data_IF_255051608744
#
_entry.id   IF_255051608744
#
_cell.length_a   1.000
_cell.length_b   1.000
_cell.length_c   1.000
_cell.angle_alpha   90.00
_cell.angle_beta   90.00
_cell.angle_gamma   90.00
#
_symmetry.space_group_name_H-M   'P 1'
#
loop_
_entity.id
_entity.type
_entity.pdbx_description
1 polymer ?
#
# COMPACT_ATOMS: atom_id res chain seq x y z
N UNK A 1 -33.99 51.39 -9.32
CA UNK A 1 -33.38 51.26 -8.28
C UNK A 1 -33.16 49.74 -8.11
N UNK A 2 -31.97 49.40 -8.19
CA UNK A 2 -30.73 47.74 -7.63
C UNK A 2 -32.04 46.54 -7.69
N UNK A 3 -30.78 45.74 -8.82
CA UNK A 3 -30.94 44.20 -9.17
C UNK A 3 -30.52 43.66 -7.60
N UNK A 4 -31.46 42.83 -7.90
CA UNK A 4 -31.53 41.69 -6.73
C UNK A 4 -31.79 40.10 -7.01
N UNK A 5 -30.08 39.97 -7.12
CA UNK A 5 -29.51 38.23 -7.46
C UNK A 5 -30.44 37.41 -7.73
N UNK A 6 -30.25 36.67 -9.09
CA UNK A 6 -30.35 35.22 -9.35
C UNK A 6 -29.31 34.48 -8.05
N UNK A 7 -29.82 33.04 -8.15
CA UNK A 7 -29.10 32.06 -7.02
C UNK A 7 -28.66 31.80 -5.96
N UNK A 8 -29.54 31.33 -5.85
CA UNK A 8 -29.60 30.25 -4.71
C UNK A 8 -28.94 29.04 -4.02
N UNK A 9 -29.22 28.15 -5.53
CA UNK A 9 -29.31 27.05 -5.98
C UNK A 9 -28.09 26.36 -5.75
N UNK A 10 -27.14 26.82 -6.66
CA UNK A 10 -25.99 26.74 -7.10
C UNK A 10 -24.71 26.71 -6.21
N UNK A 11 -25.46 27.94 -5.13
CA UNK A 11 -24.30 27.71 -4.20
C UNK A 11 -24.14 26.76 -3.34
N UNK A 12 -25.32 26.10 -2.93
CA UNK A 12 -24.57 24.58 -2.23
C UNK A 12 -24.25 23.25 -2.97
N UNK A 13 -23.88 23.33 -4.03
CA UNK A 13 -23.74 22.46 -4.80
C UNK A 13 -21.91 22.53 -4.74
N UNK A 14 -21.43 23.32 -4.81
CA UNK A 14 -20.05 23.88 -4.24
C UNK A 14 -19.47 23.13 -3.00
N UNK A 15 -20.07 23.26 -2.43
CA UNK A 15 -19.67 23.14 -0.48
C UNK A 15 -19.62 21.78 -0.62
N UNK A 16 -20.10 20.64 -1.00
CA UNK A 16 -20.39 19.40 -0.88
C UNK A 16 -18.99 18.81 -1.43
N UNK A 17 -18.12 19.57 -2.40
CA UNK A 17 -16.92 19.54 -3.29
C UNK A 17 -15.63 19.15 -2.44
N UNK A 18 -15.75 19.70 -1.61
CA UNK A 18 -14.56 19.89 -1.11
C UNK A 18 -14.43 19.39 0.45
N UNK A 19 -15.19 18.36 0.82
CA UNK A 19 -14.83 17.00 1.88
C UNK A 19 -14.18 15.76 1.14
N UNK A 20 -13.91 16.00 0.00
CA UNK A 20 -13.36 14.54 -0.99
C UNK A 20 -11.58 14.36 -0.63
N UNK A 21 -10.71 16.05 -0.23
CA UNK A 21 -9.32 15.62 0.21
C UNK A 21 -9.60 15.48 1.61
N UNK A 22 -9.46 14.42 1.99
CA UNK A 22 -8.90 14.02 3.18
C UNK A 22 -7.74 13.94 2.62
N UNK A 23 -6.79 14.95 3.73
CA UNK A 23 -5.22 14.48 2.82
C UNK A 23 -5.00 13.03 3.33
N UNK A 24 -4.45 12.89 2.25
CA UNK A 24 -4.06 11.37 2.65
C UNK A 24 -2.67 11.32 3.12
N UNK A 25 -2.89 10.88 4.97
CA UNK A 25 -2.04 10.79 5.76
C UNK A 25 -0.92 9.64 5.49
N UNK A 26 -0.24 9.33 5.86
CA UNK A 26 0.49 8.35 5.90
C UNK A 26 -0.02 6.96 6.16
N UNK A 27 -0.28 5.95 5.10
CA UNK A 27 -1.43 4.98 6.19
C UNK A 27 -0.99 4.33 7.55
N UNK A 28 -2.27 4.16 8.57
CA UNK A 28 -1.87 3.62 9.81
C UNK A 28 -3.05 1.73 10.03
N UNK A 29 -2.94 1.56 8.98
CA UNK A 29 -3.85 -0.17 8.71
C UNK A 29 -3.63 -0.52 7.32
N UNK A 30 -3.57 -1.65 6.75
CA UNK A 30 -4.10 -2.78 5.77
C UNK A 30 -4.86 -2.11 4.96
N UNK A 31 -6.14 -1.30 5.31
CA UNK A 31 -6.96 -1.14 4.93
C UNK A 31 -7.33 0.09 4.20
N UNK A 32 -6.36 0.81 4.72
CA UNK A 32 -6.20 2.41 4.43
C UNK A 32 -6.53 2.96 3.47
N UNK A 33 -7.08 4.16 2.85
CA UNK A 33 -7.30 4.08 1.50
C UNK A 33 -7.44 3.63 0.55
N UNK A 34 -8.24 2.17 0.98
CA UNK A 34 -8.85 1.07 0.08
C UNK A 34 -10.00 1.95 -1.64
N UNK A 35 -8.82 1.10 -2.56
CA UNK A 35 -9.79 1.26 -3.83
C UNK A 35 -11.02 0.86 -4.28
N UNK A 36 -11.54 0.87 -5.26
CA UNK A 36 -13.14 0.35 -5.42
C UNK A 36 -12.87 -1.14 -5.18
N UNK A 37 -12.04 -2.07 -5.36
CA UNK A 37 -11.97 -3.66 -4.50
C UNK A 37 -12.08 -3.80 -3.11
N UNK A 38 -11.37 -2.64 -2.46
CA UNK A 38 -11.64 -2.87 -0.83
C UNK A 38 -10.20 -3.00 -0.61
N UNK A 39 -9.21 -3.07 -1.30
CA UNK A 39 -7.84 -3.24 -0.85
C UNK A 39 -6.92 -2.08 -0.61
N UNK A 40 -6.58 -1.77 0.29
CA UNK A 40 -5.64 -0.91 0.79
C UNK A 40 -4.45 -0.19 -0.14
N UNK A 41 -4.20 0.83 0.12
CA UNK A 41 -3.40 1.70 -0.67
C UNK A 41 -1.94 0.52 -0.19
N UNK A 42 -1.54 0.36 0.82
CA UNK A 42 0.03 -0.80 0.86
C UNK A 42 -0.34 -1.80 0.38
N UNK A 43 -1.25 -2.50 0.24
CA UNK A 43 -1.29 -3.69 -0.24
C UNK A 43 -1.11 -3.78 -1.72
N UNK A 44 -1.57 -2.82 -2.47
CA UNK A 44 -1.31 -2.25 -3.59
C UNK A 44 0.04 -2.23 -3.89
N UNK A 45 0.40 -0.86 -3.86
CA UNK A 45 1.65 -0.62 -3.33
C UNK A 45 2.80 -1.98 -3.09
N UNK A 46 2.92 -2.70 -2.45
CA UNK A 46 3.34 -3.78 -1.97
C UNK A 46 3.12 -4.86 -3.36
N UNK A 47 2.17 -5.36 -3.87
CA UNK A 47 2.30 -5.83 -4.92
C UNK A 47 2.42 -5.58 -6.22
N UNK A 48 2.52 -4.03 -6.48
CA UNK A 48 3.17 -3.74 -7.22
C UNK A 48 4.47 -3.07 -7.36
N UNK A 49 5.31 -2.91 -6.11
CA UNK A 49 6.67 -3.03 -6.02
C UNK A 49 7.23 -4.44 -6.27
N UNK A 50 6.75 -5.75 -5.42
CA UNK A 50 7.23 -6.78 -5.68
C UNK A 50 7.10 -7.14 -7.37
N UNK A 51 5.90 -7.11 -8.07
CA UNK A 51 5.72 -7.61 -9.19
C UNK A 51 6.70 -6.39 -9.96
N UNK A 52 7.07 -5.26 -10.07
CA UNK A 52 8.64 -4.74 -10.28
C UNK A 52 9.52 -5.72 -10.45
N UNK A 53 9.66 -6.04 -9.12
CA UNK A 53 11.12 -6.76 -8.58
C UNK A 53 11.29 -7.91 -9.24
N UNK A 54 10.19 -8.58 -9.63
CA UNK A 54 10.39 -10.06 -10.25
C UNK A 54 9.39 -10.13 -11.51
N UNK A 55 9.90 -8.90 -12.33
CA UNK A 55 9.45 -8.96 -13.80
C UNK A 55 10.12 -10.12 -14.78
N UNK A 56 10.68 -10.50 -14.42
CA UNK A 56 11.58 -11.50 -14.94
C UNK A 56 10.56 -13.29 -15.12
N UNK A 57 9.55 -13.15 -14.04
CA UNK A 57 8.94 -14.29 -13.90
C UNK A 57 7.59 -13.96 -14.60
N UNK A 58 7.50 -13.10 -15.59
CA UNK A 58 6.11 -12.86 -16.31
C UNK A 58 4.94 -12.29 -15.21
N UNK A 59 3.83 -10.95 -15.96
CA UNK A 59 3.06 -10.21 -14.97
C UNK A 59 2.08 -11.37 -14.39
N UNK A 60 1.66 -12.56 -14.98
CA UNK A 60 0.39 -13.10 -13.81
C UNK A 60 1.31 -14.07 -12.71
N UNK A 61 2.70 -14.46 -13.05
CA UNK A 61 3.34 -15.46 -12.43
C UNK A 61 4.13 -14.67 -10.83
N UNK A 62 4.71 -13.55 -11.51
CA UNK A 62 4.85 -12.50 -10.41
C UNK A 62 3.63 -11.97 -9.44
N UNK A 63 2.34 -11.60 -10.41
CA UNK A 63 1.61 -11.27 -9.73
C UNK A 63 0.95 -12.58 -8.26
N UNK A 64 0.50 -13.81 -9.04
CA UNK A 64 0.30 -14.80 -8.00
C UNK A 64 1.60 -14.76 -7.17
N UNK A 65 3.13 -15.09 -7.58
CA UNK A 65 4.24 -14.75 -6.28
C UNK A 65 4.14 -13.83 -5.13
N UNK A 66 3.39 -12.47 -5.78
CA UNK A 66 3.50 -11.61 -4.67
C UNK A 66 2.11 -11.50 -4.12
N UNK A 67 1.13 -11.62 -4.26
CA UNK A 67 -0.16 -12.13 -3.97
C UNK A 67 0.15 -12.92 -2.42
N UNK A 68 0.78 -14.53 -2.91
CA UNK A 68 1.16 -14.98 -1.57
C UNK A 68 2.34 -14.62 -0.89
N UNK A 69 2.87 -14.40 -1.04
CA UNK A 69 4.12 -13.27 -0.11
C UNK A 69 3.19 -12.10 0.79
N UNK A 70 2.57 -11.38 0.29
CA UNK A 70 1.49 -10.17 1.13
C UNK A 70 0.69 -10.94 2.12
N UNK A 71 0.02 -12.08 1.96
CA UNK A 71 -0.81 -13.23 2.51
C UNK A 71 -0.29 -13.77 3.65
N UNK A 72 0.94 -14.09 3.30
CA UNK A 72 1.92 -14.25 4.27
C UNK A 72 2.57 -13.81 5.31
N UNK A 73 2.94 -12.57 5.03
CA UNK A 73 2.85 -11.23 5.46
C UNK A 73 1.94 -10.91 6.75
N UNK A 74 0.86 -10.82 6.17
CA UNK A 74 -0.32 -10.52 6.67
C UNK A 74 -0.66 -11.39 8.11
N UNK A 75 -0.44 -12.84 7.95
CA UNK A 75 -0.62 -13.80 8.28
C UNK A 75 0.65 -13.58 9.75
N UNK A 76 1.80 -13.41 9.60
CA UNK A 76 2.83 -13.54 10.25
C UNK A 76 3.44 -12.34 11.38
N UNK A 77 2.38 -10.98 10.68
CA UNK A 77 2.98 -9.49 11.40
C UNK A 77 2.04 -8.79 11.59
N UNK A 78 1.78 -7.74 12.43
CA UNK A 78 1.24 -6.73 12.69
C UNK A 78 1.36 -5.61 11.34
N UNK A 79 0.25 -4.37 11.07
CA UNK A 79 0.79 -3.29 10.04
C UNK A 79 1.49 -2.68 10.68
N UNK A 80 2.14 -2.35 11.83
CA UNK A 80 3.09 -1.59 12.60
C UNK A 80 4.46 -2.38 12.29
N UNK A 81 4.21 -4.03 12.51
CA UNK A 81 5.74 -4.32 12.63
C UNK A 81 6.11 -4.43 11.17
N UNK A 82 5.39 -4.43 10.22
CA UNK A 82 5.39 -4.53 8.90
C UNK A 82 5.72 -2.97 8.61
N UNK A 83 5.82 -1.84 9.17
CA UNK A 83 6.06 -0.90 8.64
C UNK A 83 7.48 -0.40 8.91
N UNK A 84 8.26 -1.57 10.20
CA UNK A 84 9.63 -1.54 10.62
C UNK A 84 10.26 -1.93 9.75
N UNK A 85 9.71 -2.97 8.85
CA UNK A 85 10.40 -3.56 7.69
C UNK A 85 10.44 -2.26 6.48
N UNK A 86 9.61 -1.76 6.18
CA UNK A 86 9.43 -0.65 5.54
C UNK A 86 10.22 0.31 5.27
N UNK A 87 10.41 0.84 7.00
CA UNK A 87 11.04 1.76 7.42
C UNK A 87 12.80 1.54 7.34
N UNK A 88 12.96 0.17 7.22
CA UNK A 88 14.44 -0.45 7.32
C UNK A 88 15.07 -0.65 5.89
N UNK A 89 13.97 -0.78 5.15
CA UNK A 89 14.45 -1.56 3.47
C UNK A 89 14.77 0.09 3.20
N UNK A 90 13.74 1.45 3.13
CA UNK A 90 13.92 3.08 2.91
C UNK A 90 15.23 3.04 3.44
N UNK A 91 15.67 3.44 4.66
CA UNK A 91 17.02 3.71 5.18
C UNK A 91 18.03 2.82 4.66
N UNK A 92 17.76 1.85 4.68
CA UNK A 92 18.95 1.17 3.88
C UNK A 92 19.37 0.16 2.28
N UNK A 93 17.93 0.63 1.65
CA UNK A 93 18.13 0.79 0.75
C UNK A 93 18.95 0.16 -0.66
N UNK A 94 19.92 1.10 -0.26
CA UNK A 94 21.57 0.70 -1.43
C UNK A 94 22.21 -0.31 -0.66
N UNK A 95 22.05 -0.61 0.64
CA UNK A 95 22.90 -1.53 1.50
C UNK A 95 22.29 -3.07 1.97
N UNK A 96 21.20 -3.49 1.82
CA UNK A 96 19.98 -4.32 2.10
C UNK A 96 20.33 -5.50 1.43
N UNK A 97 20.52 -6.35 2.31
CA UNK A 97 20.66 -7.85 2.10
C UNK A 97 20.03 -8.79 2.76
N UNK A 98 20.27 -9.50 1.70
CA UNK A 98 19.46 -11.00 2.87
C UNK A 98 19.46 -11.56 3.83
N UNK A 99 20.81 -11.76 4.11
CA UNK A 99 21.43 -11.24 5.49
C UNK A 99 20.87 -10.99 6.34
N UNK A 100 20.54 -9.50 6.24
CA UNK A 100 20.63 -8.34 6.80
C UNK A 100 18.55 -8.79 7.11
N UNK A 101 17.57 -8.60 6.38
CA UNK A 101 16.68 -9.33 5.72
C UNK A 101 16.30 -10.14 6.60
N UNK A 102 16.87 -11.60 7.13
CA UNK A 102 16.48 -12.47 7.59
C UNK A 102 17.03 -12.40 8.90
N UNK A 103 17.88 -11.82 9.54
CA UNK A 103 18.41 -11.69 11.03
C UNK A 103 17.07 -10.43 11.45
N UNK A 104 16.59 -9.48 10.70
CA UNK A 104 15.48 -8.49 11.39
C UNK A 104 14.26 -9.02 10.92
N UNK A 105 14.19 -9.70 9.83
CA UNK A 105 12.63 -10.07 9.29
C UNK A 105 12.62 -11.32 8.87
N UNK A 106 13.26 -12.10 9.29
CA UNK A 106 12.79 -13.65 9.30
C UNK A 106 11.75 -13.90 8.39
N UNK A 107 10.64 -13.50 9.06
CA UNK A 107 9.32 -13.46 8.50
C UNK A 107 8.68 -13.34 7.54
N UNK A 108 9.42 -12.24 6.16
CA UNK A 108 9.60 -11.92 4.89
C UNK A 108 10.09 -12.86 4.45
N UNK A 109 11.37 -13.07 4.74
CA UNK A 109 12.11 -14.44 4.29
C UNK A 109 11.61 -15.65 4.09
N UNK A 110 10.83 -16.17 5.44
CA UNK A 110 9.86 -17.34 5.23
C UNK A 110 8.69 -17.40 4.01
N UNK A 111 8.12 -16.55 4.65
CA UNK A 111 6.97 -15.94 3.75
C UNK A 111 7.53 -16.14 2.09
N UNK A 112 8.44 -15.19 2.10
CA UNK A 112 9.10 -15.06 0.29
C UNK A 112 9.58 -17.09 -0.20
N UNK A 113 10.01 -17.42 0.52
CA UNK A 113 10.36 -18.58 0.45
C UNK A 113 9.91 -20.07 0.19
N UNK A 114 8.59 -19.73 1.02
CA UNK A 114 7.19 -20.69 1.19
C UNK A 114 6.16 -20.42 0.14
N UNK A 115 6.37 -18.94 -0.88
CA UNK A 115 5.68 -18.94 -1.99
C UNK A 115 6.55 -19.33 -3.40
N UNK A 116 7.80 -19.13 -3.53
CA UNK A 116 8.33 -19.77 -4.73
C UNK A 116 8.50 -21.04 -5.30
N UNK A 117 7.66 -22.00 -4.78
CA UNK A 117 7.36 -22.77 -5.01
C UNK A 117 6.72 -23.40 -6.30
#
# INVERSE_FOLDING_TARGET
MMRWFRYPSVLFLLAVLATACVASGEPVSWEDQADDSGRGLVEREFIDACVEANEDLGAVKAKSFCGCVLDGVQDAVTFEEFKELDDFIDKHRDEVTSGMLTEHFGWFVEATEACAG
#
